data_IF_935830182437
#
_entry.id   IF_935830182437
#
_cell.length_a   1.000
_cell.length_b   1.000
_cell.length_c   1.000
_cell.angle_alpha   90.00
_cell.angle_beta   90.00
_cell.angle_gamma   90.00
#
_symmetry.space_group_name_H-M   'P 1'
#
loop_
_entity.id
_entity.type
_entity.pdbx_description
1 polymer ?
#
# COMPACT_ATOMS: atom_id res chain seq x y z
N UNK A 1 -27.07 -20.07 23.25
CA UNK A 1 -28.13 -19.52 22.96
C UNK A 1 -28.44 -18.94 21.69
N UNK A 2 -28.83 -19.14 20.54
CA UNK A 2 -28.76 -19.01 19.44
C UNK A 2 -30.03 -17.93 18.97
N UNK A 3 -29.66 -16.65 19.02
CA UNK A 3 -30.93 -15.38 18.48
C UNK A 3 -31.05 -15.46 17.30
N UNK A 4 -31.71 -16.63 16.48
CA UNK A 4 -32.59 -16.36 15.27
C UNK A 4 -33.06 -14.64 15.12
N UNK A 5 -32.62 -14.32 14.48
CA UNK A 5 -33.50 -12.97 14.15
C UNK A 5 -34.61 -13.16 12.82
N UNK A 6 -35.78 -13.58 13.18
CA UNK A 6 -36.80 -13.47 12.36
C UNK A 6 -36.84 -12.36 11.66
N UNK A 7 -36.99 -12.51 9.93
CA UNK A 7 -37.27 -11.62 9.02
C UNK A 7 -38.89 -11.82 8.80
N UNK A 8 -39.80 -10.62 9.09
CA UNK A 8 -40.88 -10.69 8.94
C UNK A 8 -41.46 -10.75 7.48
N UNK A 9 -42.04 -11.52 7.24
CA UNK A 9 -42.47 -11.84 5.75
C UNK A 9 -43.93 -11.83 5.96
N UNK A 10 -44.68 -10.42 5.78
CA UNK A 10 -46.27 -10.95 5.87
C UNK A 10 -47.00 -11.20 4.41
N UNK A 11 -48.07 -12.51 4.47
CA UNK A 11 -48.29 -13.06 3.52
C UNK A 11 -49.38 -13.18 3.38
N UNK A 12 -50.63 -12.05 3.13
CA UNK A 12 -51.72 -13.24 3.31
C UNK A 12 -52.00 -13.19 1.79
N UNK A 13 -53.12 -14.49 1.53
CA UNK A 13 -53.64 -15.37 0.67
C UNK A 13 -54.42 -15.03 0.01
N UNK A 14 -54.15 -15.08 -1.22
CA UNK A 14 -56.06 -14.90 -2.19
C UNK A 14 -55.97 -15.54 -3.75
N UNK A 15 -56.49 -16.62 -3.57
CA UNK A 15 -56.79 -17.33 -4.68
C UNK A 15 -56.64 -16.71 -6.19
N UNK A 16 -56.21 -17.56 -6.96
CA UNK A 16 -56.81 -17.50 -8.51
C UNK A 16 -56.28 -16.79 -9.53
N UNK A 17 -55.53 -16.55 -10.07
CA UNK A 17 -55.22 -16.63 -11.79
C UNK A 17 -54.25 -17.35 -12.64
N UNK A 18 -54.67 -18.68 -13.61
CA UNK A 18 -54.70 -18.68 -14.37
C UNK A 18 -54.46 -17.89 -15.43
N UNK A 19 -53.17 -16.59 -15.78
CA UNK A 19 -53.20 -16.29 -16.88
C UNK A 19 -52.16 -16.80 -17.73
N UNK A 20 -52.07 -17.10 -19.30
CA UNK A 20 -51.45 -17.75 -19.79
C UNK A 20 -50.90 -16.36 -20.26
N UNK A 21 -49.78 -16.13 -20.10
CA UNK A 21 -48.57 -14.59 -20.32
C UNK A 21 -48.37 -14.68 -22.11
N UNK A 22 -48.74 -13.92 -22.53
CA UNK A 22 -48.47 -13.67 -23.80
C UNK A 22 -46.84 -13.49 -24.07
N UNK A 23 -46.35 -14.76 -24.75
CA UNK A 23 -44.51 -14.55 -24.86
C UNK A 23 -43.95 -13.62 -25.50
N UNK A 24 -44.82 -12.69 -26.24
CA UNK A 24 -44.64 -11.23 -26.56
C UNK A 24 -43.87 -9.93 -25.80
N UNK A 25 -44.60 -10.60 -24.51
CA UNK A 25 -44.44 -9.21 -23.65
C UNK A 25 -42.71 -8.50 -23.28
N UNK A 26 -42.48 -7.94 -24.54
CA UNK A 26 -40.97 -7.61 -24.98
C UNK A 26 -40.73 -6.20 -23.72
N UNK A 27 -40.19 -6.72 -22.51
CA UNK A 27 -39.97 -5.65 -21.56
C UNK A 27 -39.20 -4.30 -22.51
N UNK A 28 -38.90 -3.28 -21.80
CA UNK A 28 -38.49 -2.28 -22.14
C UNK A 28 -37.74 -1.85 -21.42
N UNK A 29 -36.69 -1.29 -21.70
CA UNK A 29 -35.60 -0.76 -20.33
C UNK A 29 -35.81 0.02 -19.62
N UNK A 30 -36.54 1.22 -20.26
CA UNK A 30 -37.35 2.37 -19.12
C UNK A 30 -37.78 1.94 -18.00
N UNK A 31 -39.15 1.27 -18.57
CA UNK A 31 -40.17 0.52 -17.92
C UNK A 31 -38.89 -0.09 -16.69
N UNK A 32 -37.54 -0.30 -16.28
CA UNK A 32 -37.07 -1.34 -15.36
C UNK A 32 -36.36 -0.40 -14.22
N UNK A 33 -36.39 -0.62 -13.23
CA UNK A 33 -35.38 0.08 -12.05
C UNK A 33 -34.55 -0.77 -11.66
N UNK A 34 -33.33 -0.73 -11.07
CA UNK A 34 -32.65 -1.88 -10.18
C UNK A 34 -32.77 -1.33 -8.93
N UNK A 35 -33.36 -2.28 -8.32
CA UNK A 35 -33.31 -2.33 -6.69
C UNK A 35 -31.86 -2.86 -6.15
N UNK A 36 -30.89 -2.11 -5.90
CA UNK A 36 -30.00 -2.67 -5.28
C UNK A 36 -29.77 -3.09 -4.06
N UNK A 37 -29.15 -4.07 -4.08
CA UNK A 37 -29.43 -5.11 -2.48
C UNK A 37 -28.26 -4.45 -1.56
N UNK A 38 -29.33 -4.11 -0.85
CA UNK A 38 -28.83 -2.91 0.46
C UNK A 38 -29.33 -3.66 1.77
N UNK A 39 -29.03 -5.54 1.85
CA UNK A 39 -28.78 -6.03 2.73
C UNK A 39 -27.56 -6.79 3.06
N UNK A 40 -27.10 -6.06 4.28
CA UNK A 40 -26.16 -6.92 4.92
C UNK A 40 -25.35 -7.42 4.67
N UNK A 41 -24.47 -7.05 3.42
CA UNK A 41 -23.03 -7.31 3.06
C UNK A 41 -22.19 -6.60 3.19
N UNK A 42 -21.06 -6.28 3.90
CA UNK A 42 -19.79 -5.57 3.84
C UNK A 42 -19.08 -5.47 3.22
N UNK A 43 -19.43 -6.06 1.90
CA UNK A 43 -18.31 -6.01 0.47
C UNK A 43 -18.73 -4.96 -0.37
N UNK A 44 -18.47 -3.84 -0.73
CA UNK A 44 -18.59 -3.03 -1.67
C UNK A 44 -19.09 -3.35 -3.21
N UNK A 45 -18.71 -4.28 -3.52
CA UNK A 45 -19.46 -4.86 -5.11
C UNK A 45 -21.11 -4.64 -5.03
N UNK A 46 -22.01 -4.75 -3.55
CA UNK A 46 -23.14 -4.94 -3.56
C UNK A 46 -23.70 -3.40 -3.58
N UNK A 47 -23.09 -2.26 -3.68
CA UNK A 47 -23.03 -1.21 -3.95
C UNK A 47 -23.83 -1.20 -5.48
N UNK A 48 -23.13 -1.57 -6.14
CA UNK A 48 -23.71 -2.09 -7.67
C UNK A 48 -23.95 -2.85 -8.65
N UNK A 49 -24.42 -3.75 -7.58
CA UNK A 49 -25.41 -5.12 -7.86
C UNK A 49 -26.57 -5.02 -7.41
N UNK A 50 -28.05 -4.80 -8.33
CA UNK A 50 -29.09 -5.22 -7.88
C UNK A 50 -30.35 -6.32 -8.42
N UNK A 51 -31.20 -6.37 -7.56
CA UNK A 51 -32.19 -6.91 -8.38
C UNK A 51 -32.86 -6.03 -9.19
N UNK A 52 -32.96 -6.23 -10.39
CA UNK A 52 -33.93 -5.50 -11.49
C UNK A 52 -35.29 -5.72 -11.41
N UNK A 53 -35.94 -4.71 -11.59
CA UNK A 53 -37.63 -4.91 -11.45
C UNK A 53 -38.44 -3.79 -12.52
N UNK A 54 -39.80 -4.22 -12.33
CA UNK A 54 -40.33 -3.33 -13.64
C UNK A 54 -40.85 -2.49 -12.46
N UNK A 55 -40.85 -0.99 -13.08
CA UNK A 55 -41.26 0.32 -11.98
C UNK A 55 -42.68 -0.29 -11.98
N UNK A 56 -43.47 -0.55 -12.44
CA UNK A 56 -45.51 -1.52 -12.54
C UNK A 56 -45.22 -2.23 -11.54
N UNK A 57 -44.51 -3.48 -10.80
CA UNK A 57 -43.77 -3.80 -10.37
C UNK A 57 -44.07 -3.75 -8.75
N UNK A 58 -43.21 -2.42 -8.46
CA UNK A 58 -42.93 -2.12 -7.05
C UNK A 58 -44.31 -1.89 -6.07
N UNK A 59 -45.61 -1.39 -6.84
CA UNK A 59 -46.55 -0.93 -6.58
C UNK A 59 -47.36 -2.59 -6.19
N UNK A 60 -47.78 -3.13 -7.29
CA UNK A 60 -48.26 -4.21 -7.21
C UNK A 60 -47.71 -5.91 -7.12
N UNK A 61 -47.57 -6.20 -5.81
CA UNK A 61 -46.92 -7.50 -5.74
C UNK A 61 -47.29 -8.58 -6.73
N UNK A 62 -46.05 -9.12 -7.01
CA UNK A 62 -46.20 -10.54 -8.01
C UNK A 62 -46.78 -10.75 -9.56
N UNK A 63 -45.51 -9.99 -10.26
CA UNK A 63 -45.44 -10.67 -12.01
C UNK A 63 -44.10 -11.05 -11.88
N UNK A 64 -43.77 -12.42 -12.52
CA UNK A 64 -42.71 -13.03 -12.71
C UNK A 64 -41.67 -12.34 -13.22
N UNK A 65 -41.09 -12.00 -12.08
CA UNK A 65 -39.47 -10.90 -12.88
C UNK A 65 -38.81 -12.14 -13.43
N UNK A 66 -38.35 -12.26 -14.98
CA UNK A 66 -37.30 -12.94 -15.57
C UNK A 66 -35.93 -12.46 -14.73
N UNK A 67 -35.05 -11.72 -14.51
CA UNK A 67 -34.36 -11.87 -13.15
C UNK A 67 -34.45 -11.78 -11.75
N UNK A 68 -35.76 -12.77 -11.62
CA UNK A 68 -35.91 -13.11 -10.15
C UNK A 68 -34.52 -13.75 -9.33
N UNK A 69 -34.03 -14.54 -10.00
CA UNK A 69 -32.66 -15.21 -9.51
C UNK A 69 -31.32 -14.77 -10.21
N UNK A 70 -30.91 -13.52 -10.70
CA UNK A 70 -29.70 -12.98 -10.98
C UNK A 70 -29.51 -11.80 -10.65
N UNK A 71 -28.50 -10.91 -10.26
CA UNK A 71 -28.60 -10.03 -9.97
C UNK A 71 -27.62 -9.24 -10.86
N UNK A 72 -28.29 -8.36 -11.33
CA UNK A 72 -27.70 -7.03 -12.60
C UNK A 72 -26.91 -5.89 -11.99
N UNK A 73 -25.50 -6.28 -12.60
CA UNK A 73 -24.95 -4.81 -12.50
C UNK A 73 -25.55 -3.19 -12.83
N UNK A 74 -25.68 -2.56 -12.06
CA UNK A 74 -26.12 -1.15 -11.90
C UNK A 74 -25.09 -0.55 -13.15
N UNK A 75 -24.20 -0.83 -13.14
CA UNK A 75 -23.31 0.08 -13.91
C UNK A 75 -23.55 -0.29 -15.26
N UNK A 76 -23.33 -1.16 -15.95
CA UNK A 76 -23.74 -2.05 -17.60
C UNK A 76 -25.42 -1.55 -17.58
N UNK A 77 -26.36 -1.22 -16.34
CA UNK A 77 -27.67 -0.87 -17.01
C UNK A 77 -27.41 0.24 -17.23
N UNK A 78 -27.27 1.48 -16.64
CA UNK A 78 -26.52 2.79 -16.82
C UNK A 78 -26.50 2.77 -18.10
N UNK A 79 -25.17 2.22 -18.92
CA UNK A 79 -24.61 2.65 -19.85
C UNK A 79 -25.41 2.16 -21.21
N UNK A 80 -26.67 1.17 -21.05
CA UNK A 80 -26.88 0.71 -21.73
C UNK A 80 -28.13 1.72 -21.95
N UNK A 81 -28.75 2.21 -20.68
CA UNK A 81 -30.04 2.93 -21.05
C UNK A 81 -29.73 4.85 -21.81
N UNK A 82 -28.20 4.88 -21.42
CA UNK A 82 -27.57 6.22 -21.67
C UNK A 82 -27.23 5.93 -23.44
N UNK A 83 -26.70 4.39 -23.78
CA UNK A 83 -27.27 4.49 -25.47
C UNK A 83 -28.71 4.56 -25.98
N UNK A 84 -29.25 4.38 -25.27
CA UNK A 84 -30.98 3.96 -25.92
C UNK A 84 -31.99 4.10 -24.36
N UNK A 85 -32.62 5.53 -24.65
CA UNK A 85 -33.30 5.67 -23.43
C UNK A 85 -34.78 5.15 -23.95
N UNK A 86 -35.62 4.74 -25.31
CA UNK A 86 -36.63 4.90 -25.60
C UNK A 86 -37.23 3.33 -26.01
N UNK A 87 -35.97 2.84 -26.58
CA UNK A 87 -37.14 1.71 -27.51
C UNK A 87 -35.69 0.32 -27.79
N UNK A 88 -35.26 0.30 -26.87
CA UNK A 88 -34.40 -1.03 -26.40
C UNK A 88 -35.60 -2.11 -25.43
N UNK A 89 -35.20 -3.22 -26.30
CA UNK A 89 -36.05 -4.53 -25.60
C UNK A 89 -34.67 -5.11 -24.73
N UNK A 90 -35.02 -5.81 -23.86
CA UNK A 90 -34.00 -6.01 -22.51
C UNK A 90 -33.09 -6.90 -22.80
N UNK A 91 -33.98 -8.20 -23.66
CA UNK A 91 -33.47 -8.78 -24.16
C UNK A 91 -32.21 -8.53 -25.25
N UNK A 92 -32.09 -7.61 -25.69
CA UNK A 92 -31.24 -6.94 -26.69
C UNK A 92 -30.05 -6.29 -26.11
N UNK A 93 -30.07 -5.99 -25.04
CA UNK A 93 -29.05 -5.43 -23.90
C UNK A 93 -27.83 -5.99 -23.46
N UNK A 94 -26.77 -5.41 -23.91
CA UNK A 94 -25.44 -6.04 -22.66
C UNK A 94 -25.22 -5.89 -21.48
N UNK A 95 -26.40 -5.79 -21.06
CA UNK A 95 -26.41 -6.12 -19.67
C UNK A 95 -25.98 -7.39 -18.72
N UNK A 96 -24.70 -7.40 -18.28
CA UNK A 96 -24.19 -8.77 -17.50
C UNK A 96 -24.98 -8.71 -16.26
N UNK A 97 -25.62 -10.26 -15.88
CA UNK A 97 -25.92 -10.36 -14.97
C UNK A 97 -25.33 -11.38 -14.31
N UNK A 98 -25.72 -12.19 -12.95
CA UNK A 98 -25.08 -12.92 -12.43
C UNK A 98 -26.12 -13.86 -11.72
N UNK A 99 -25.74 -15.26 -11.03
CA UNK A 99 -26.94 -16.05 -10.65
C UNK A 99 -26.43 -15.70 -9.14
N UNK A 100 -27.58 -15.56 -8.13
CA UNK A 100 -27.46 -15.36 -6.71
C UNK A 100 -26.79 -15.73 -5.77
N UNK A 101 -26.06 -17.02 -6.54
CA UNK A 101 -25.05 -17.78 -5.65
C UNK A 101 -23.40 -17.41 -6.35
N UNK A 102 -23.33 -16.59 -7.05
CA UNK A 102 -22.09 -15.86 -7.25
C UNK A 102 -21.13 -15.46 -6.12
N UNK A 103 -19.61 -15.86 -6.25
CA UNK A 103 -18.92 -15.67 -5.30
C UNK A 103 -18.34 -13.65 -5.64
N UNK A 104 -18.12 -12.96 -4.61
CA UNK A 104 -18.45 -11.34 -4.51
C UNK A 104 -17.04 -11.15 -5.52
N UNK A 105 -15.33 -12.21 -5.20
CA UNK A 105 -14.71 -11.91 -6.25
C UNK A 105 -14.80 -11.64 -7.96
N UNK A 106 -15.95 -12.35 -8.01
CA UNK A 106 -16.51 -12.54 -9.88
C UNK A 106 -17.18 -10.93 -9.97
N UNK A 107 -18.19 -10.96 -8.85
CA UNK A 107 -18.30 -9.32 -9.23
C UNK A 107 -17.71 -8.07 -8.98
N UNK A 108 -16.20 -8.60 -7.84
CA UNK A 108 -15.35 -7.57 -8.10
C UNK A 108 -14.21 -7.66 -9.54
N UNK A 109 -13.83 -8.54 -10.15
CA UNK A 109 -13.24 -8.80 -11.57
C UNK A 109 -13.84 -7.84 -12.53
N UNK A 110 -15.81 -8.24 -12.67
CA UNK A 110 -16.92 -7.05 -13.61
C UNK A 110 -16.70 -5.68 -13.44
N UNK A 111 -16.59 -5.42 -11.78
CA UNK A 111 -16.59 -4.07 -12.16
C UNK A 111 -14.93 -3.50 -12.38
N UNK A 112 -14.19 -4.23 -12.34
CA UNK A 112 -12.88 -3.73 -12.65
C UNK A 112 -13.03 -3.06 -14.19
N UNK A 113 -13.85 -4.26 -15.23
CA UNK A 113 -14.14 -3.83 -16.33
C UNK A 113 -14.70 -2.12 -16.87
N UNK A 114 -15.31 -2.02 -15.56
CA UNK A 114 -15.91 -0.07 -15.51
C UNK A 114 -15.40 0.62 -14.88
N UNK A 115 -13.40 -0.07 -14.67
CA UNK A 115 -12.70 0.76 -14.04
C UNK A 115 -13.37 1.26 -12.44
N UNK A 116 -14.00 0.36 -11.65
CA UNK A 116 -14.28 0.25 -10.31
C UNK A 116 -13.82 -0.24 -9.63
N UNK A 117 -12.82 0.20 -8.87
CA UNK A 117 -11.48 -0.58 -8.28
C UNK A 117 -12.00 -0.57 -6.94
N UNK A 118 -11.83 -1.39 -6.29
CA UNK A 118 -12.16 -1.89 -4.61
C UNK A 118 -11.27 -0.29 -3.74
N UNK A 119 -11.32 1.15 -3.80
CA UNK A 119 -10.91 1.57 -3.02
C UNK A 119 -11.75 1.72 -1.45
N UNK A 120 -10.61 0.97 -0.97
CA UNK A 120 -11.39 1.20 0.63
C UNK A 120 -11.62 2.48 1.16
N UNK A 121 -12.80 2.82 1.66
CA UNK A 121 -13.26 4.23 1.55
C UNK A 121 -11.67 4.83 2.51
N UNK A 122 -11.74 5.99 1.96
CA UNK A 122 -10.80 6.51 2.60
C UNK A 122 -10.77 7.41 3.65
N UNK A 123 -11.86 7.50 4.21
CA UNK A 123 -12.28 7.51 5.75
C UNK A 123 -11.88 6.45 6.77
N UNK A 124 -11.96 5.16 6.34
CA UNK A 124 -11.82 3.82 7.18
C UNK A 124 -10.51 3.75 7.82
N UNK A 125 -10.05 4.06 6.33
CA UNK A 125 -8.22 3.99 6.51
C UNK A 125 -7.43 4.94 7.26
N UNK A 126 -8.13 6.40 7.01
CA UNK A 126 -7.56 6.89 7.72
C UNK A 126 -7.74 6.85 9.32
N UNK A 127 -8.87 6.55 9.68
CA UNK A 127 -9.13 5.91 11.01
C UNK A 127 -8.21 4.72 11.52
N UNK A 128 -7.94 4.27 10.65
CA UNK A 128 -7.34 2.50 11.19
C UNK A 128 -5.88 2.90 11.18
N UNK A 129 -5.00 4.20 10.09
CA UNK A 129 -3.90 4.58 10.88
C UNK A 129 -3.70 5.48 11.78
N UNK A 130 -5.12 6.68 12.07
CA UNK A 130 -4.52 7.47 13.02
C UNK A 130 -4.65 6.57 14.23
N UNK A 131 -6.06 5.79 14.52
CA UNK A 131 -5.32 4.63 15.40
C UNK A 131 -4.05 4.05 15.73
N UNK A 132 -3.95 3.18 14.48
CA UNK A 132 -2.65 2.92 14.97
C UNK A 132 -1.50 3.62 15.14
N UNK A 133 -1.26 4.50 14.77
CA UNK A 133 -0.26 5.23 15.14
C UNK A 133 0.08 6.00 16.84
N UNK A 134 -1.26 6.09 16.81
CA UNK A 134 -1.35 6.73 18.13
C UNK A 134 -2.11 5.60 19.59
N UNK A 135 -2.28 5.15 19.24
CA UNK A 135 -2.83 3.43 20.64
C UNK A 135 -1.75 2.72 21.02
N UNK A 136 -1.35 2.58 21.89
CA UNK A 136 -0.82 1.45 22.54
C UNK A 136 -2.17 0.66 22.87
N UNK A 137 -3.11 -0.24 21.84
CA UNK A 137 -3.76 -0.77 22.27
C UNK A 137 -3.82 -2.60 22.39
N UNK A 138 -3.92 -3.21 23.67
CA UNK A 138 -4.27 -4.23 23.47
C UNK A 138 -4.95 -4.69 22.47
N UNK A 139 -4.76 -5.76 21.56
CA UNK A 139 -5.26 -6.54 20.57
C UNK A 139 -6.27 -6.82 20.66
N UNK A 140 -7.79 -7.04 21.26
CA UNK A 140 -8.91 -7.78 21.42
C UNK A 140 -9.20 -8.72 20.21
N UNK A 141 -9.12 -9.58 20.22
CA UNK A 141 -9.80 -10.62 18.59
C UNK A 141 -9.82 -11.87 18.31
N UNK A 142 -10.15 -12.39 17.47
CA UNK A 142 -9.80 -14.20 17.20
C UNK A 142 -8.04 -14.67 16.83
N UNK A 143 -7.60 -14.91 16.90
CA UNK A 143 -6.22 -15.97 16.95
C UNK A 143 -5.51 -15.21 15.35
N UNK A 144 -6.69 -15.14 14.51
CA UNK A 144 -6.29 -14.56 13.45
C UNK A 144 -5.85 -13.71 13.30
N UNK A 145 -6.97 -12.47 13.26
CA UNK A 145 -6.64 -10.83 14.00
C UNK A 145 -5.59 -10.50 14.48
N UNK A 146 -5.19 -11.26 15.98
CA UNK A 146 -3.81 -10.96 16.24
C UNK A 146 -2.60 -11.43 15.14
N UNK A 147 -2.74 -12.45 14.69
CA UNK A 147 -1.86 -12.66 13.64
C UNK A 147 -1.69 -11.71 12.79
N UNK A 148 -2.28 -11.07 12.17
CA UNK A 148 -2.89 -10.05 11.19
C UNK A 148 -1.90 -8.40 11.60
N UNK A 149 -2.47 -8.49 13.24
CA UNK A 149 -1.72 -7.23 13.79
C UNK A 149 -0.71 -7.35 14.03
N UNK A 150 -0.21 -8.36 14.63
CA UNK A 150 1.43 -8.67 14.83
C UNK A 150 2.28 -8.87 13.61
N UNK A 151 1.55 -8.91 12.50
CA UNK A 151 2.04 -8.97 10.85
C UNK A 151 2.20 -7.35 10.81
N UNK A 152 1.45 -6.43 10.90
CA UNK A 152 1.64 -5.16 10.89
C UNK A 152 2.41 -4.50 11.50
N UNK A 153 2.62 -4.98 12.97
CA UNK A 153 3.59 -4.11 13.47
C UNK A 153 4.56 -4.59 13.53
N UNK A 154 5.15 -5.90 13.38
CA UNK A 154 6.32 -6.10 12.92
C UNK A 154 7.03 -5.64 11.44
N UNK A 155 6.12 -5.36 10.42
CA UNK A 155 6.46 -4.24 9.34
C UNK A 155 6.88 -3.04 10.05
N UNK A 156 6.07 -2.44 10.75
CA UNK A 156 5.90 -0.83 10.93
C UNK A 156 7.63 -0.86 11.85
N UNK A 157 7.84 -1.93 12.87
CA UNK A 157 9.01 -1.86 13.48
C UNK A 157 10.14 -1.86 12.67
N UNK A 158 10.46 -2.51 11.30
CA UNK A 158 11.17 -3.18 10.38
C UNK A 158 11.51 -1.74 9.52
N UNK A 159 10.39 -0.99 8.99
CA UNK A 159 10.33 -0.02 8.25
C UNK A 159 10.74 1.17 9.03
N UNK A 160 10.66 1.74 10.96
CA UNK A 160 10.93 2.27 11.31
C UNK A 160 12.25 2.53 11.72
N UNK A 161 12.54 1.53 12.06
CA UNK A 161 13.90 1.45 12.58
C UNK A 161 15.12 0.98 11.79
N UNK A 162 14.43 0.51 10.33
CA UNK A 162 15.50 0.15 8.82
C UNK A 162 16.11 -1.07 9.46
N UNK A 163 15.01 -2.36 10.41
CA UNK A 163 15.63 -3.02 10.30
C UNK A 163 15.21 -4.55 9.19
N UNK A 164 16.06 -5.02 8.66
CA UNK A 164 16.01 -5.99 8.21
C UNK A 164 14.62 -7.29 7.65
N UNK A 165 14.44 -7.25 6.97
CA UNK A 165 12.77 -8.14 6.99
C UNK A 165 13.14 -9.66 7.33
N UNK A 166 14.56 -9.71 6.74
CA UNK A 166 14.80 -11.04 7.60
C UNK A 166 14.97 -11.56 9.27
N UNK A 167 14.93 -10.20 9.76
CA UNK A 167 14.49 -10.14 11.36
C UNK A 167 13.90 -11.22 11.94
N UNK A 168 12.54 -11.75 11.30
CA UNK A 168 11.12 -11.94 11.89
C UNK A 168 11.61 -13.40 11.48
N UNK A 169 12.24 -13.89 10.89
CA UNK A 169 12.54 -15.46 10.48
C UNK A 169 13.80 -15.69 12.08
N UNK A 170 14.46 -15.11 12.71
CA UNK A 170 15.53 -15.14 13.77
C UNK A 170 14.94 -15.81 14.62
N UNK A 171 15.65 -16.77 15.17
CA UNK A 171 15.35 -17.38 16.51
C UNK A 171 15.38 -16.78 17.35
N UNK A 172 16.39 -15.59 17.53
CA UNK A 172 16.24 -14.88 19.14
C UNK A 172 15.08 -14.10 19.01
N UNK A 173 14.28 -13.44 18.10
CA UNK A 173 13.06 -12.77 18.10
C UNK A 173 11.67 -13.73 17.80
N UNK A 174 12.10 -15.15 17.32
CA UNK A 174 10.90 -16.17 17.81
C UNK A 174 10.73 -16.82 19.29
N UNK A 175 12.07 -16.39 19.97
CA UNK A 175 12.14 -16.66 21.55
C UNK A 175 11.63 -15.89 22.14
N UNK A 176 11.97 -14.75 21.81
CA UNK A 176 11.67 -13.40 22.63
C UNK A 176 9.93 -12.85 22.74
N UNK A 177 9.01 -13.34 21.59
CA UNK A 177 8.01 -13.37 20.98
C UNK A 177 7.11 -14.41 22.11
N UNK A 178 7.54 -15.34 22.14
CA UNK A 178 6.87 -16.84 22.72
C UNK A 178 7.06 -16.81 24.30
N UNK A 179 8.55 -15.71 24.80
CA UNK A 179 8.58 -15.78 26.19
C UNK A 179 7.74 -14.54 26.65
N UNK A 180 7.60 -13.43 25.86
CA UNK A 180 6.27 -12.91 26.30
C UNK A 180 4.98 -13.32 25.84
N UNK A 181 4.82 -14.09 25.86
CA UNK A 181 3.10 -14.61 25.52
C UNK A 181 2.37 -14.17 24.51
N UNK A 182 3.15 -13.36 23.45
CA UNK A 182 2.77 -12.73 21.91
C UNK A 182 1.77 -13.76 20.83
N UNK A 183 3.12 -15.32 20.79
CA UNK A 183 2.60 -16.26 20.36
C UNK A 183 2.74 -17.31 20.95
N UNK A 184 2.23 -18.80 20.44
CA UNK A 184 1.80 -19.59 20.89
C UNK A 184 3.00 -20.75 20.92
N UNK A 185 3.14 -20.92 19.62
CA UNK A 185 4.05 -21.86 18.93
C UNK A 185 5.03 -20.63 17.80
N UNK A 186 6.16 -21.59 17.07
CA UNK A 186 6.71 -21.16 16.55
C UNK A 186 5.69 -21.10 14.91
N UNK A 187 4.84 -21.48 14.72
CA UNK A 187 4.52 -21.58 13.54
C UNK A 187 3.29 -20.59 13.32
N UNK A 188 2.63 -19.64 14.52
CA UNK A 188 2.55 -18.92 14.93
C UNK A 188 2.92 -17.38 14.25
N UNK A 189 4.41 -17.17 14.63
CA UNK A 189 5.38 -16.47 13.84
C UNK A 189 4.95 -16.53 12.38
N UNK A 190 5.09 -14.99 11.68
CA UNK A 190 4.34 -14.32 10.01
C UNK A 190 6.28 -14.65 9.89
N UNK A 191 6.05 -15.43 8.56
CA UNK A 191 6.84 -15.75 7.42
C UNK A 191 6.92 -14.45 6.57
N UNK A 192 8.51 -14.87 6.28
CA UNK A 192 8.58 -13.54 5.38
C UNK A 192 8.13 -13.35 3.76
N UNK A 193 7.40 -13.94 3.36
CA UNK A 193 6.08 -13.90 2.80
C UNK A 193 4.69 -13.07 2.93
N UNK A 194 4.44 -13.56 4.72
CA UNK A 194 3.23 -12.70 4.62
C UNK A 194 3.75 -11.12 5.20
N UNK A 195 4.63 -10.91 5.87
CA UNK A 195 5.69 -9.32 5.78
C UNK A 195 5.70 -8.93 4.67
N UNK A 196 5.92 -9.44 3.12
CA UNK A 196 5.93 -8.78 2.27
C UNK A 196 4.73 -8.55 1.62
N UNK A 197 3.65 -9.47 1.78
CA UNK A 197 2.75 -8.92 0.99
C UNK A 197 1.54 -7.79 1.66
N UNK A 198 2.19 -7.80 3.57
CA UNK A 198 1.63 -6.92 4.17
C UNK A 198 2.20 -5.53 4.13
N UNK A 199 3.96 -5.15 3.76
CA UNK A 199 4.38 -4.14 3.24
C UNK A 199 3.75 -3.73 2.65
N UNK A 200 3.04 -4.30 1.51
CA UNK A 200 2.23 -3.38 -0.17
C UNK A 200 0.92 -2.48 0.35
N UNK A 201 0.16 -3.45 1.27
CA UNK A 201 -1.13 -2.72 2.11
C UNK A 201 -0.37 -1.81 2.84
N UNK A 202 0.82 -1.87 3.70
CA UNK A 202 0.51 -0.85 4.88
C UNK A 202 1.12 0.06 3.84
N UNK A 203 2.23 -0.09 3.16
CA UNK A 203 2.58 1.30 2.04
C UNK A 203 1.46 1.92 1.40
N UNK A 204 0.74 1.54 0.80
CA UNK A 204 -0.99 1.63 -0.17
C UNK A 204 -1.58 2.61 1.22
N UNK A 205 -1.75 2.36 2.50
CA UNK A 205 -2.48 3.10 3.32
C UNK A 205 -2.15 3.91 4.19
N UNK A 206 -0.64 4.53 3.69
CA UNK A 206 0.62 5.02 4.85
C UNK A 206 0.47 6.17 3.42
N UNK A 207 1.00 5.96 1.78
CA UNK A 207 0.52 7.00 0.70
C UNK A 207 -0.64 7.70 0.88
N UNK A 208 -1.41 7.01 0.47
CA UNK A 208 -3.51 7.20 0.99
C UNK A 208 -3.19 8.46 1.86
N UNK A 209 -2.72 8.20 3.09
CA UNK A 209 -2.81 8.64 4.54
C UNK A 209 -2.00 9.70 3.98
N UNK A 210 -0.70 10.27 4.03
CA UNK A 210 0.15 11.33 3.49
C UNK A 210 -0.47 12.03 2.41
N UNK A 211 -1.05 11.24 1.09
CA UNK A 211 -1.72 12.36 0.38
C UNK A 211 -2.46 13.30 0.56
N UNK A 212 -3.50 12.66 1.44
CA UNK A 212 -5.03 13.63 1.96
C UNK A 212 -4.15 14.33 3.06
N UNK A 213 -3.41 13.90 3.88
CA UNK A 213 -2.77 15.03 4.76
C UNK A 213 -2.23 16.45 4.23
N UNK A 214 -1.60 15.66 2.78
CA UNK A 214 -0.82 17.07 1.84
C UNK A 214 -1.92 17.87 1.51
N UNK A 215 -3.28 17.44 1.26
CA UNK A 215 -4.17 18.32 0.27
C UNK A 215 -4.98 19.16 1.47
N UNK A 216 -4.89 18.29 2.89
CA UNK A 216 -5.76 18.74 3.40
C UNK A 216 -4.72 20.45 4.16
N UNK A 217 -4.19 19.74 4.68
CA UNK A 217 -2.85 20.76 5.83
C UNK A 217 -2.02 21.53 4.79
N UNK A 218 -1.45 20.99 3.62
CA UNK A 218 -0.37 22.27 2.95
C UNK A 218 -0.82 21.93 1.24
N UNK A 219 -2.26 22.88 0.50
CA UNK A 219 -2.18 22.47 -0.79
C UNK A 219 -0.58 23.21 -1.37
N UNK A 220 -0.18 24.32 -0.64
CA UNK A 220 0.56 25.84 -1.41
C UNK A 220 1.92 25.61 -1.47
N UNK A 221 2.72 24.87 -0.08
CA UNK A 221 3.55 24.37 0.38
C UNK A 221 4.43 23.23 0.26
N UNK A 222 4.49 22.60 -0.59
CA UNK A 222 5.27 21.48 -1.32
C UNK A 222 6.83 21.63 -2.04
N UNK A 223 7.96 21.09 -1.60
CA UNK A 223 8.92 21.34 -2.05
C UNK A 223 9.21 19.53 -2.66
N UNK A 224 9.79 19.43 -3.98
CA UNK A 224 10.14 18.02 -4.51
C UNK A 224 11.54 18.35 -4.71
N UNK A 225 12.74 17.22 -3.82
CA UNK A 225 13.92 17.25 -3.88
C UNK A 225 14.38 15.92 -4.34
N UNK A 226 15.19 15.93 -5.33
CA UNK A 226 15.28 14.47 -6.28
C UNK A 226 17.00 14.45 -6.01
N UNK A 227 17.95 13.08 -5.45
CA UNK A 227 19.22 12.62 -5.79
C UNK A 227 19.08 11.63 -6.44
N UNK A 228 19.95 11.88 -7.59
CA UNK A 228 20.41 10.72 -8.70
C UNK A 228 22.05 10.59 -8.43
N UNK A 229 22.77 9.25 -8.73
CA UNK A 229 23.29 9.04 -8.50
C UNK A 229 23.79 7.85 -9.84
N UNK A 230 24.65 7.46 -9.94
CA UNK A 230 25.09 6.27 -10.83
C UNK A 230 25.52 4.92 -9.81
N UNK A 231 25.50 3.78 -10.03
CA UNK A 231 26.07 2.62 -9.61
C UNK A 231 26.47 2.02 -10.40
N UNK A 232 27.95 1.55 -10.32
CA UNK A 232 28.48 0.87 -11.35
C UNK A 232 28.70 -0.70 -10.97
N UNK A 233 28.13 -0.55 -9.62
CA UNK A 233 28.39 -2.15 -9.16
C UNK A 233 27.23 -2.73 -10.05
N UNK A 234 26.06 -2.06 -9.95
CA UNK A 234 24.97 -2.94 -10.89
C UNK A 234 24.74 -3.44 -12.11
N UNK A 235 26.36 -2.75 -13.25
CA UNK A 235 26.12 -3.48 -14.47
C UNK A 235 24.91 -2.51 -15.44
N UNK A 236 24.11 -2.46 -15.00
CA UNK A 236 23.07 -1.43 -15.45
C UNK A 236 23.33 -0.08 -15.96
N UNK A 237 23.03 0.25 -16.93
CA UNK A 237 23.40 1.96 -17.51
C UNK A 237 22.20 2.49 -16.83
N UNK A 238 21.32 2.53 -15.94
CA UNK A 238 20.31 3.13 -15.30
C UNK A 238 20.91 4.11 -13.96
N UNK A 239 20.38 4.95 -14.48
CA UNK A 239 20.47 6.28 -13.00
C UNK A 239 19.36 5.84 -12.22
N UNK A 240 20.19 5.59 -10.80
CA UNK A 240 19.34 5.63 -9.87
C UNK A 240 18.78 6.73 -9.42
N UNK A 241 17.34 7.19 -9.22
CA UNK A 241 16.53 8.37 -8.78
C UNK A 241 15.70 8.04 -7.67
N UNK A 242 16.38 8.91 -6.78
CA UNK A 242 15.62 9.17 -5.52
C UNK A 242 14.60 10.42 -5.39
N UNK A 243 13.11 10.35 -4.90
CA UNK A 243 12.61 11.17 -4.87
C UNK A 243 12.20 11.62 -3.62
N UNK A 244 12.32 12.51 -3.40
CA UNK A 244 11.74 13.06 -1.78
C UNK A 244 10.78 13.75 -1.72
N UNK A 245 9.70 13.70 -1.30
CA UNK A 245 8.39 15.16 -1.06
C UNK A 245 8.77 15.77 0.07
N UNK A 246 8.93 16.77 0.32
CA UNK A 246 8.77 17.90 1.58
C UNK A 246 7.84 18.56 1.87
N UNK A 247 7.11 18.93 2.80
CA UNK A 247 6.21 19.35 2.96
C UNK A 247 5.71 19.99 4.78
N UNK A 248 5.10 21.22 4.56
CA UNK A 248 4.88 21.52 6.08
C UNK A 248 3.36 21.46 6.25
N UNK A 249 3.52 20.59 8.11
CA UNK A 249 2.39 20.37 8.46
C UNK A 249 1.90 21.20 9.38
N UNK A 250 0.67 21.86 9.60
CA UNK A 250 -0.15 22.47 10.70
C UNK A 250 0.24 22.31 11.86
N UNK A 251 0.62 20.55 12.06
CA UNK A 251 1.07 19.89 13.40
C UNK A 251 2.56 20.68 14.42
N UNK A 252 3.16 21.00 13.28
CA UNK A 252 4.51 21.74 13.37
C UNK A 252 4.00 23.01 14.66
N UNK A 253 3.02 23.47 14.12
CA UNK A 253 2.95 24.83 14.60
C UNK A 253 2.45 24.80 16.40
N UNK A 254 1.87 23.36 16.20
CA UNK A 254 1.42 23.10 17.62
C UNK A 254 1.95 22.45 18.64
N UNK A 255 3.14 22.14 18.01
CA UNK A 255 4.16 21.48 18.99
C UNK A 255 4.83 22.33 19.92
N UNK A 256 4.68 21.73 21.41
CA UNK A 256 5.34 23.12 22.54
C UNK A 256 6.89 22.74 22.39
N UNK A 257 7.81 23.48 22.86
CA UNK A 257 9.15 23.50 22.28
C UNK A 257 9.76 22.51 22.42
N UNK A 258 9.56 21.70 23.81
CA UNK A 258 9.82 20.23 24.01
C UNK A 258 9.65 19.14 22.83
N UNK A 259 8.44 19.28 22.14
CA UNK A 259 7.91 18.32 21.40
C UNK A 259 8.26 18.59 19.70
N UNK A 260 9.01 19.84 19.62
CA UNK A 260 10.06 20.28 18.36
C UNK A 260 11.19 19.40 18.22
N UNK A 261 12.03 19.08 19.48
CA UNK A 261 12.75 18.26 18.95
C UNK A 261 12.54 17.12 18.61
N UNK A 262 10.96 16.14 19.12
CA UNK A 262 11.00 15.23 18.38
C UNK A 262 10.38 15.23 17.01
N UNK A 263 9.75 16.57 16.89
CA UNK A 263 9.19 16.64 15.57
C UNK A 263 10.13 16.86 14.22
N UNK A 264 11.48 17.61 15.04
CA UNK A 264 12.59 17.58 14.03
C UNK A 264 13.30 16.59 13.95
N UNK A 265 13.28 15.33 15.01
CA UNK A 265 13.51 13.35 14.60
C UNK A 265 12.39 13.16 13.92
N UNK A 266 11.29 13.54 13.73
CA UNK A 266 10.38 12.84 12.86
C UNK A 266 10.55 13.26 11.32
N UNK A 267 10.62 14.58 11.11
CA UNK A 267 11.29 15.55 10.00
C UNK A 267 12.50 14.39 9.68
N UNK A 268 13.31 14.52 10.54
CA UNK A 268 14.52 13.73 9.71
C UNK A 268 14.42 12.52 9.70
N UNK A 269 13.13 11.59 10.15
CA UNK A 269 12.65 10.10 9.78
C UNK A 269 11.70 10.20 8.70
N UNK A 270 11.04 11.86 8.31
CA UNK A 270 9.92 11.83 7.03
C UNK A 270 11.07 11.81 5.89
N UNK A 271 12.69 12.86 6.01
CA UNK A 271 12.91 12.77 4.98
C UNK A 271 13.80 11.90 4.48
N UNK A 272 13.93 10.39 5.88
CA UNK A 272 14.80 9.22 5.16
C UNK A 272 13.37 8.14 5.03
N UNK A 273 12.04 8.36 5.02
CA UNK A 273 11.07 7.39 4.93
C UNK A 273 10.45 7.54 3.80
N UNK A 274 10.46 9.07 3.27
CA UNK A 274 9.36 9.14 2.27
C UNK A 274 10.56 9.51 0.74
N UNK A 275 10.81 8.52 0.59
CA UNK A 275 12.25 8.04 -0.78
C UNK A 275 10.96 6.74 -1.47
N UNK A 276 10.25 7.91 -2.66
CA UNK A 276 9.56 7.08 -3.90
C UNK A 276 10.95 6.49 -4.58
N UNK A 277 11.13 5.33 -4.09
CA UNK A 277 12.26 4.17 -4.88
C UNK A 277 11.13 3.62 -6.18
N UNK A 278 11.07 4.30 -7.33
CA UNK A 278 10.62 3.70 -8.49
C UNK A 278 11.86 2.65 -8.89
N UNK A 279 12.01 1.79 -7.99
CA UNK A 279 13.09 0.56 -8.19
C UNK A 279 12.76 -0.48 -9.52
N UNK A 280 13.01 -0.20 -10.72
CA UNK A 280 12.95 -1.11 -11.82
C UNK A 280 14.02 -2.18 -11.37
N UNK A 281 13.80 -3.14 -10.82
CA UNK A 281 14.31 -4.52 -10.26
C UNK A 281 14.46 -5.25 -11.32
N UNK A 282 15.84 -5.42 -11.78
CA UNK A 282 16.52 -7.18 -12.19
C UNK A 282 17.44 -7.66 -10.92
N UNK A 283 17.13 -8.66 -10.75
CA UNK A 283 17.65 -9.62 -9.38
C UNK A 283 18.76 -10.11 -9.57
N UNK A 284 20.09 -9.35 -9.12
CA UNK A 284 21.20 -10.43 -8.35
C UNK A 284 21.58 -9.99 -6.60
N UNK A 285 22.47 -11.47 -6.43
CA UNK A 285 22.80 -11.70 -4.99
C UNK A 285 23.89 -11.52 -5.26
N UNK A 286 24.91 -11.25 -4.49
CA UNK A 286 25.95 -11.47 -3.80
C UNK A 286 26.30 -10.78 -2.89
N UNK A 287 27.21 -11.12 -1.56
CA UNK A 287 27.47 -10.47 -0.08
C UNK A 287 29.26 -10.19 0.05
N UNK A 288 29.31 -9.30 0.22
CA UNK A 288 31.19 -9.33 0.08
C UNK A 288 30.79 -8.13 1.78
N UNK A 289 31.71 -8.94 2.36
CA UNK A 289 32.18 -7.64 3.76
C UNK A 289 32.52 -6.51 3.72
N UNK A 290 31.78 -5.45 4.44
CA UNK A 290 32.30 -4.38 4.38
C UNK A 290 33.40 -3.86 5.68
N UNK A 291 34.44 -3.55 5.15
CA UNK A 291 35.47 -2.85 5.71
C UNK A 291 35.09 -1.83 6.45
N UNK A 292 35.16 -1.02 7.97
CA UNK A 292 34.85 -0.28 8.69
C UNK A 292 35.39 1.51 8.12
N UNK A 293 34.11 1.76 6.72
CA UNK A 293 34.54 3.25 6.37
C UNK A 293 34.09 4.35 7.11
N UNK A 294 34.46 4.98 7.17
CA UNK A 294 33.95 6.44 7.91
C UNK A 294 33.04 7.09 7.65
N UNK A 295 31.67 7.02 7.67
CA UNK A 295 30.38 7.72 7.31
C UNK A 295 31.02 9.13 7.10
N UNK A 296 31.04 9.37 6.00
CA UNK A 296 31.45 11.34 6.10
C UNK A 296 29.77 11.65 5.88
N UNK A 297 29.85 12.60 6.14
CA UNK A 297 28.46 13.80 5.86
C UNK A 297 28.22 14.13 4.77
N UNK A 298 29.20 14.26 3.81
CA UNK A 298 28.64 14.23 2.23
C UNK A 298 28.97 13.05 1.48
N UNK A 299 28.34 12.90 0.76
CA UNK A 299 28.14 11.91 -0.04
C UNK A 299 29.46 11.83 -0.90
N UNK A 300 29.50 10.24 -0.90
CA UNK A 300 31.06 9.53 -1.21
C UNK A 300 31.15 10.45 -2.82
N UNK A 301 29.93 10.43 -3.43
CA UNK A 301 30.18 10.71 -5.02
C UNK A 301 30.60 12.68 -5.18
N UNK A 302 30.49 12.91 -4.05
CA UNK A 302 31.17 14.57 -4.03
C UNK A 302 32.49 14.69 -3.49
N UNK A 303 32.72 13.64 -3.03
CA UNK A 303 34.01 13.24 -1.99
C UNK A 303 35.33 12.86 -2.41
N UNK A 304 35.59 12.08 -3.95
CA UNK A 304 36.57 11.32 -4.27
C UNK A 304 37.89 11.48 -3.98
N UNK A 305 38.11 13.10 -4.08
CA UNK A 305 39.55 14.02 -3.79
C UNK A 305 39.74 13.71 -2.33
N UNK A 306 39.18 14.22 -1.56
CA UNK A 306 39.39 14.13 -0.41
C UNK A 306 39.50 12.63 -0.06
N UNK A 307 39.05 11.73 -0.13
CA UNK A 307 38.84 10.36 0.08
C UNK A 307 40.25 10.25 -0.38
N UNK A 308 40.38 10.32 -1.33
CA UNK A 308 41.74 9.60 -1.91
C UNK A 308 43.20 10.09 -1.28
N UNK A 309 43.41 11.49 -0.84
CA UNK A 309 43.87 12.53 -0.19
C UNK A 309 44.33 11.82 0.91
N UNK A 310 43.36 11.99 1.99
CA UNK A 310 43.19 11.26 3.64
C UNK A 310 43.40 9.69 2.93
N UNK A 311 42.95 8.49 2.59
CA UNK A 311 43.49 7.43 2.33
C UNK A 311 44.75 7.38 1.98
N UNK A 312 45.26 8.17 0.79
CA UNK A 312 46.71 8.51 0.56
C UNK A 312 47.57 8.72 2.44
N UNK A 313 47.29 9.68 2.66
CA UNK A 313 48.15 10.48 3.73
C UNK A 313 47.93 9.54 5.15
N UNK A 314 46.67 9.25 5.78
CA UNK A 314 46.53 8.35 6.90
C UNK A 314 46.45 6.97 6.64
N UNK A 315 46.33 6.18 5.58
CA UNK A 315 46.08 4.83 6.25
C UNK A 315 47.12 4.17 4.87
N UNK A 316 47.27 4.74 3.70
CA UNK A 316 48.72 3.72 2.54
C UNK A 316 49.78 4.73 2.85
N UNK A 317 50.60 5.77 3.45
CA UNK A 317 51.58 6.69 3.18
C UNK A 317 52.98 5.71 3.24
N UNK A 318 52.94 5.04 4.14
CA UNK A 318 54.17 3.85 4.79
C UNK A 318 53.94 2.60 3.44
N UNK A 319 53.12 1.99 3.11
CA UNK A 319 53.11 1.04 2.15
C UNK A 319 53.53 1.58 0.53
N UNK A 320 52.87 2.62 0.36
CA UNK A 320 52.99 3.19 -0.76
C UNK A 320 54.68 3.74 -1.06
N UNK A 321 55.29 3.98 0.08
CA UNK A 321 56.08 4.71 -0.58
C UNK A 321 57.37 3.21 -0.41
N UNK A 322 56.99 2.37 0.19
CA UNK A 322 57.67 1.14 0.02
C UNK A 322 57.51 0.17 -1.32
N UNK A 323 56.21 0.30 -1.68
CA UNK A 323 56.26 -0.05 -2.96
C UNK A 323 56.90 0.93 -3.84
N UNK A 324 56.64 2.13 -4.23
CA UNK A 324 57.36 3.02 -5.23
C UNK A 324 58.99 2.88 -5.16
N UNK A 325 59.36 2.43 -3.80
CA UNK A 325 61.07 2.03 -3.69
C UNK A 325 60.89 0.81 -4.12
N UNK A 326 60.06 -0.09 -4.45
CA UNK A 326 60.64 -1.73 -4.73
C UNK A 326 60.69 -1.63 -6.11
N UNK A 327 59.68 -0.90 -6.83
CA UNK A 327 59.83 -0.62 -8.16
C UNK A 327 60.81 0.39 -8.71
N UNK A 328 61.94 1.02 -8.16
CA UNK A 328 62.80 1.45 -8.64
C UNK A 328 62.38 3.21 -9.07
N UNK A 329 61.14 3.39 -8.28
CA UNK A 329 60.52 5.05 -8.57
C UNK A 329 60.24 5.71 -7.04
N UNK A 330 61.61 5.51 -6.42
CA UNK A 330 61.55 6.07 -5.51
C UNK A 330 61.66 7.77 -5.44
N UNK A 331 61.97 8.52 -7.16
CA UNK A 331 61.95 9.70 -7.13
C UNK A 331 60.60 10.07 -7.20
N UNK A 332 59.10 9.24 -7.23
CA UNK A 332 57.87 10.03 -6.77
C UNK A 332 57.64 9.64 -5.64
N UNK A 333 58.56 9.83 -4.85
CA UNK A 333 57.81 10.23 -2.92
C UNK A 333 57.90 11.19 -3.21
N UNK A 334 56.48 11.51 -2.27
CA UNK A 334 56.25 12.70 -2.05
C UNK A 334 57.28 13.39 -0.61
N UNK A 335 57.85 14.61 -1.10
CA UNK A 335 58.51 15.23 -0.06
C UNK A 335 58.00 15.62 1.60
N UNK A 336 58.61 15.88 2.52
CA UNK A 336 57.88 16.05 4.05
C UNK A 336 57.11 17.16 3.91
N UNK A 337 57.56 18.51 3.18
CA UNK A 337 56.85 19.41 2.68
C UNK A 337 55.08 19.47 1.83
N UNK A 338 55.25 18.34 0.56
CA UNK A 338 54.55 17.95 0.24
C UNK A 338 53.61 17.20 1.22
N UNK A 339 53.61 16.68 2.14
CA UNK A 339 52.64 15.86 2.92
C UNK A 339 52.43 16.80 3.56
N UNK A 340 52.98 17.82 4.35
CA UNK A 340 52.41 19.06 5.23
C UNK A 340 51.39 19.91 4.41
N UNK A 341 51.62 20.13 3.31
CA UNK A 341 50.92 20.05 2.14
C UNK A 341 49.45 19.90 2.00
N UNK A 342 49.60 18.61 2.08
CA UNK A 342 48.25 17.70 1.75
C UNK A 342 47.89 17.44 3.11
N UNK A 343 48.54 17.45 4.25
CA UNK A 343 47.62 17.81 5.67
C UNK A 343 46.99 18.42 5.74
N UNK A 344 47.10 20.00 5.49
CA UNK A 344 46.38 21.05 5.26
C UNK A 344 45.17 21.19 4.48
N UNK A 345 45.23 20.30 3.63
CA UNK A 345 43.91 20.17 2.81
C UNK A 345 42.59 19.40 3.23
N UNK A 346 43.29 18.28 4.53
CA UNK A 346 42.76 17.64 5.07
C UNK A 346 41.53 18.28 6.17
#
# INVERSE_FOLDING_TARGET
MNKRKKSTVTTTSSKLAKNIGDPNNDLKLSECEILLVNQLKDSFVWMFFGDLVLKSNVSNGAKSNPFADKYVCNRCFQIELERSPTSKLLKDCSIKSYAKSVSTGNLASHLQSHGITQHKPLNETMRTLDTFFNTNRRVGGTTTKKKIALIRDLVLLCCKDLFPFNLVSGEGLTDFVMKYNIIVSPEDMPCRVSIARSLNEIYEDCKSYVKERIKTDCPDHASLTFDLWSDKHRLTKVKNIVKALRYRTSLFEKLSKDQEALAKEMTRLSEELLVFVEEEEVDESSSSESSKTLKLDVKTRWHSQLIMIESFICQNRNVINVMLQSIEKGDLILSQTDYALLQELC
#
